data_IF_771891183056
#
_entry.id   IF_771891183056
#
_cell.length_a   1.000
_cell.length_b   1.000
_cell.length_c   1.000
_cell.angle_alpha   90.00
_cell.angle_beta   90.00
_cell.angle_gamma   90.00
#
_symmetry.space_group_name_H-M   'P 1'
#
loop_
_entity.id
_entity.type
_entity.pdbx_description
1 polymer ?
#
# COMPACT_ATOMS: atom_id res chain seq x y z
N UNK A 1 -9.10 -76.49 20.59
CA UNK A 1 -8.19 -75.45 19.83
C UNK A 1 -8.28 -74.39 18.95
N UNK A 2 -10.23 -74.61 18.37
CA UNK A 2 -10.70 -73.20 18.30
C UNK A 2 -11.06 -72.05 18.82
N UNK A 3 -10.63 -71.93 20.18
CA UNK A 3 -11.06 -70.91 20.88
C UNK A 3 -9.89 -70.06 21.18
N UNK A 4 -8.55 -70.51 21.47
CA UNK A 4 -7.24 -69.71 21.29
C UNK A 4 -7.24 -68.86 20.39
N UNK A 5 -7.55 -69.73 18.92
CA UNK A 5 -7.45 -68.39 17.08
C UNK A 5 -8.18 -67.32 17.87
N UNK A 6 -9.64 -67.63 17.87
CA UNK A 6 -10.27 -66.06 18.18
C UNK A 6 -10.42 -65.28 19.15
N UNK A 7 -9.64 -65.66 20.51
CA UNK A 7 -9.56 -64.92 21.31
C UNK A 7 -7.91 -63.74 20.66
N UNK A 8 -7.05 -64.75 19.90
CA UNK A 8 -5.72 -63.66 19.41
C UNK A 8 -6.55 -62.35 17.91
N UNK A 9 -7.31 -62.77 17.63
CA UNK A 9 -7.77 -62.37 16.12
C UNK A 9 -8.54 -61.28 16.85
N UNK A 10 -9.37 -61.70 17.69
CA UNK A 10 -10.41 -60.07 18.94
C UNK A 10 -9.49 -59.28 19.18
N UNK A 11 -8.42 -59.67 19.79
CA UNK A 11 -7.02 -58.64 20.56
C UNK A 11 -6.80 -57.80 19.17
N UNK A 12 -6.57 -58.62 18.38
CA UNK A 12 -5.68 -57.97 16.96
C UNK A 12 -6.47 -57.20 16.32
N UNK A 13 -7.61 -57.25 16.88
CA UNK A 13 -8.74 -55.79 15.55
C UNK A 13 -9.10 -54.98 16.97
N UNK A 14 -9.04 -55.50 17.97
CA UNK A 14 -8.99 -54.43 18.83
C UNK A 14 -7.76 -53.24 19.06
N UNK A 15 -6.68 -53.93 19.01
CA UNK A 15 -5.54 -52.87 18.36
C UNK A 15 -5.56 -52.29 17.01
N UNK A 16 -5.65 -52.94 16.08
CA UNK A 16 -6.11 -52.27 14.40
C UNK A 16 -6.91 -51.22 15.23
N UNK A 17 -8.27 -51.14 15.61
CA UNK A 17 -9.11 -50.29 15.61
C UNK A 17 -8.91 -49.25 16.72
N UNK A 18 -8.56 -49.30 17.90
CA UNK A 18 -7.41 -48.36 18.64
C UNK A 18 -6.53 -47.55 17.87
N UNK A 19 -5.26 -48.19 16.78
CA UNK A 19 -4.61 -47.45 16.69
C UNK A 19 -5.08 -46.32 15.00
N UNK A 20 -5.95 -47.26 14.92
CA UNK A 20 -6.81 -46.31 13.58
C UNK A 20 -6.93 -45.34 14.38
N UNK A 21 -8.23 -45.28 15.04
CA UNK A 21 -8.95 -44.37 15.66
C UNK A 21 -7.68 -43.36 16.01
N UNK A 22 -6.22 -43.72 16.87
CA UNK A 22 -5.67 -42.74 17.12
C UNK A 22 -5.26 -41.51 16.07
N UNK A 23 -4.64 -42.37 15.18
CA UNK A 23 -4.33 -41.99 13.55
C UNK A 23 -4.91 -41.29 13.53
N UNK A 24 -6.85 -41.17 13.42
CA UNK A 24 -7.27 -40.90 12.55
C UNK A 24 -7.83 -39.32 13.42
N UNK A 25 -7.88 -39.30 15.25
CA UNK A 25 -8.12 -38.41 15.31
C UNK A 25 -6.74 -37.52 15.49
N UNK A 26 -5.73 -38.01 15.54
CA UNK A 26 -4.50 -37.10 15.12
C UNK A 26 -4.23 -36.23 14.12
N UNK A 27 -4.92 -36.64 12.50
CA UNK A 27 -4.82 -35.90 11.09
C UNK A 27 -5.99 -35.29 11.69
N UNK A 28 -7.30 -35.88 12.46
CA UNK A 28 -8.18 -34.29 12.12
C UNK A 28 -7.54 -33.57 13.61
N UNK A 29 -7.31 -33.79 14.17
CA UNK A 29 -6.13 -32.54 15.08
C UNK A 29 -5.56 -31.58 14.34
N UNK A 30 -4.40 -32.33 13.78
CA UNK A 30 -3.62 -31.43 12.60
C UNK A 30 -4.28 -30.63 11.81
N UNK A 31 -5.74 -31.06 11.15
CA UNK A 31 -6.07 -30.46 10.28
C UNK A 31 -6.95 -29.56 11.19
N UNK A 32 -7.47 -29.61 12.06
CA UNK A 32 -8.36 -28.67 12.58
C UNK A 32 -6.64 -27.27 13.45
N UNK A 33 -6.27 -27.74 13.70
CA UNK A 33 -4.59 -26.99 14.22
C UNK A 33 -4.35 -26.00 13.08
N UNK A 34 -4.35 -26.64 11.68
CA UNK A 34 -3.72 -25.91 10.26
C UNK A 34 -4.53 -24.79 9.49
N UNK A 35 -5.61 -25.12 9.77
CA UNK A 35 -7.21 -24.28 8.80
C UNK A 35 -7.43 -23.18 9.88
N UNK A 36 -7.41 -23.32 10.81
CA UNK A 36 -7.71 -22.09 12.03
C UNK A 36 -6.71 -20.88 11.16
N UNK A 37 -5.28 -21.07 11.74
CA UNK A 37 -4.63 -19.83 11.06
C UNK A 37 -4.39 -19.57 9.12
N UNK A 38 -4.94 -20.68 8.65
CA UNK A 38 -5.26 -20.31 7.34
C UNK A 38 -6.42 -19.36 6.90
N UNK A 39 -7.49 -19.43 7.68
CA UNK A 39 -8.26 -18.14 7.23
C UNK A 39 -8.52 -16.64 8.01
N UNK A 40 -7.44 -16.91 9.41
CA UNK A 40 -6.59 -15.53 10.10
C UNK A 40 -5.77 -14.84 8.78
N UNK A 41 -5.16 -15.30 8.04
CA UNK A 41 -4.04 -15.16 7.29
C UNK A 41 -5.16 -14.60 6.02
N UNK A 42 -5.79 -15.47 5.43
CA UNK A 42 -6.98 -15.17 4.35
C UNK A 42 -8.04 -13.87 4.45
N UNK A 43 -8.04 -13.21 5.87
CA UNK A 43 -8.60 -11.94 6.39
C UNK A 43 -7.70 -10.90 6.54
N UNK A 44 -6.58 -11.27 7.04
CA UNK A 44 -5.83 -10.33 7.34
C UNK A 44 -5.44 -9.81 5.77
N UNK A 45 -5.21 -10.45 4.47
CA UNK A 45 -4.55 -10.71 3.44
C UNK A 45 -5.73 -9.43 2.70
N UNK A 46 -6.86 -9.94 2.80
CA UNK A 46 -8.22 -9.50 2.55
C UNK A 46 -8.45 -7.91 2.99
N UNK A 47 -7.71 -7.39 4.18
CA UNK A 47 -7.73 -6.62 4.75
C UNK A 47 -6.51 -5.67 4.11
N UNK A 48 -5.64 -5.83 3.89
CA UNK A 48 -4.48 -5.83 3.04
C UNK A 48 -4.54 -4.93 1.81
N UNK A 49 -5.46 -5.88 0.88
CA UNK A 49 -5.52 -5.38 -0.59
C UNK A 49 -7.06 -4.77 -0.40
N UNK A 50 -8.12 -4.75 0.70
CA UNK A 50 -8.91 -3.72 0.71
C UNK A 50 -8.43 -1.88 1.20
N UNK A 51 -7.31 -2.31 1.93
CA UNK A 51 -6.52 -1.30 2.30
C UNK A 51 -5.65 -0.19 1.23
N UNK A 52 -5.01 -0.99 0.31
CA UNK A 52 -4.30 -0.77 -0.34
C UNK A 52 -4.89 0.16 -1.71
N UNK A 53 -5.66 -0.72 -1.84
CA UNK A 53 -6.88 -0.67 -3.17
C UNK A 53 -7.67 0.53 -2.99
N UNK A 54 -8.01 0.92 -1.85
CA UNK A 54 -8.92 1.61 -1.76
C UNK A 54 -8.40 3.40 -1.46
N UNK A 55 -6.96 3.27 -0.73
CA UNK A 55 -5.56 4.43 -1.64
C UNK A 55 -5.69 4.60 -2.65
N UNK A 56 -5.09 3.33 -3.65
CA UNK A 56 -4.54 3.69 -4.76
C UNK A 56 -6.02 3.88 -6.01
N UNK A 57 -7.67 3.61 -5.51
CA UNK A 57 -8.81 4.74 -5.77
C UNK A 57 -8.78 5.85 -5.41
N UNK A 58 -8.68 6.17 -4.66
CA UNK A 58 -8.76 7.76 -4.04
C UNK A 58 -7.65 8.59 -4.95
N UNK A 59 -6.50 7.80 -5.16
CA UNK A 59 -5.39 8.14 -5.59
C UNK A 59 -5.99 8.75 -7.42
N UNK A 60 -6.43 7.91 -7.95
CA UNK A 60 -6.73 7.53 -9.05
C UNK A 60 -7.91 8.41 -9.35
N UNK A 61 -8.79 8.58 -8.65
CA UNK A 61 -10.02 9.45 -8.50
C UNK A 61 -9.29 10.89 -8.13
N UNK A 62 -8.66 11.08 -7.54
CA UNK A 62 -7.86 12.70 -7.80
C UNK A 62 -7.32 12.57 -9.34
N UNK A 63 -6.87 11.82 -9.91
CA UNK A 63 -5.61 12.14 -11.28
C UNK A 63 -6.92 12.35 -12.41
N UNK A 64 -8.45 11.51 -12.30
CA UNK A 64 -9.18 11.45 -13.40
C UNK A 64 -9.96 13.20 -13.16
N UNK A 65 -9.97 14.00 -12.10
CA UNK A 65 -10.65 15.06 -12.28
C UNK A 65 -9.82 16.53 -12.41
N UNK A 66 -10.64 16.89 -13.18
CA UNK A 66 -9.81 18.11 -14.22
C UNK A 66 -9.85 19.13 -13.48
N UNK A 67 -10.57 19.45 -12.12
CA UNK A 67 -10.53 20.43 -11.63
C UNK A 67 -9.46 21.22 -10.45
N UNK A 68 -8.79 21.99 -11.25
CA UNK A 68 -7.51 22.10 -10.88
C UNK A 68 -7.38 22.82 -9.10
N UNK A 69 -6.30 22.13 -8.46
CA UNK A 69 -6.24 22.32 -6.95
C UNK A 69 -7.53 21.35 -6.15
N UNK A 70 -8.10 20.74 -7.01
CA UNK A 70 -8.90 19.75 -6.25
C UNK A 70 -7.95 18.87 -5.25
N UNK A 71 -8.22 18.83 -3.94
CA UNK A 71 -8.13 18.01 -2.87
C UNK A 71 -9.16 16.98 -2.42
N UNK A 72 -8.89 16.08 -2.16
CA UNK A 72 -9.38 14.82 -1.54
C UNK A 72 -8.35 13.98 0.05
N UNK A 73 -9.41 14.43 0.65
CA UNK A 73 -9.14 14.25 2.35
C UNK A 73 -9.09 12.52 2.50
N UNK A 74 -8.53 11.85 2.47
CA UNK A 74 -8.94 10.08 2.99
C UNK A 74 -8.54 10.19 4.79
N UNK A 75 -9.45 9.57 5.64
CA UNK A 75 -9.26 9.02 6.93
C UNK A 75 -9.12 7.61 6.74
N UNK A 76 -8.42 7.46 7.69
CA UNK A 76 -8.02 5.78 7.45
C UNK A 76 -9.05 5.33 8.65
N UNK A 77 -9.15 4.30 8.69
CA UNK A 77 -10.07 3.24 9.79
C UNK A 77 -9.66 2.94 10.41
N UNK A 78 -10.61 2.84 11.46
CA UNK A 78 -9.78 2.37 12.94
C UNK A 78 -9.04 0.79 12.87
N UNK A 79 -9.62 0.02 11.76
CA UNK A 79 -9.59 -1.25 11.32
C UNK A 79 -8.14 -1.40 10.76
N UNK A 80 -7.60 -0.48 9.94
CA UNK A 80 -6.29 0.09 9.47
C UNK A 80 -5.05 0.42 10.08
N UNK A 81 -5.23 0.56 11.74
CA UNK A 81 -4.28 1.17 12.56
C UNK A 81 -3.23 0.27 13.05
N UNK A 82 -3.89 -0.92 12.83
CA UNK A 82 -2.13 -1.82 13.23
C UNK A 82 -1.42 -2.06 11.61
N UNK A 83 -1.58 -1.90 10.37
CA UNK A 83 -1.23 -1.50 9.46
C UNK A 83 -0.34 -0.74 9.13
N UNK A 84 0.56 -1.07 8.45
CA UNK A 84 2.00 -0.24 7.72
C UNK A 84 1.46 0.48 6.27
N UNK A 85 1.17 1.43 5.98
CA UNK A 85 1.31 1.63 4.63
C UNK A 85 2.24 2.57 3.75
N UNK A 86 2.69 2.26 2.84
CA UNK A 86 3.96 2.56 2.73
C UNK A 86 3.10 3.44 0.99
N UNK A 87 3.73 4.67 0.61
CA UNK A 87 3.28 4.62 -0.66
C UNK A 87 4.50 5.48 -1.60
N UNK A 88 4.74 4.86 -2.48
CA UNK A 88 5.74 5.22 -3.35
C UNK A 88 5.25 5.94 -4.78
N UNK A 89 5.99 6.20 -5.60
CA UNK A 89 5.45 7.05 -6.87
C UNK A 89 4.36 5.87 -7.48
N UNK A 90 4.86 4.62 -7.77
CA UNK A 90 4.19 4.15 -8.74
C UNK A 90 3.36 2.76 -7.99
N UNK A 91 3.52 2.46 -6.45
CA UNK A 91 2.70 1.05 -5.66
C UNK A 91 2.62 2.10 -3.92
N UNK A 92 1.21 1.54 -3.82
CA UNK A 92 0.60 1.70 -2.08
C UNK A 92 1.22 0.00 -2.04
N UNK A 93 1.99 0.41 -0.82
CA UNK A 93 2.25 -0.78 -0.22
C UNK A 93 1.82 -0.99 1.29
N UNK A 94 0.92 -2.00 1.72
CA UNK A 94 0.26 -2.29 3.19
C UNK A 94 0.83 -3.62 3.53
N UNK A 95 1.42 -3.28 4.94
CA UNK A 95 2.06 -4.18 5.71
C UNK A 95 1.24 -4.63 6.70
N UNK A 96 1.19 -5.89 7.41
CA UNK A 96 1.02 -6.15 8.72
C UNK A 96 1.39 -7.38 9.25
N UNK A 97 2.02 -7.39 10.60
CA UNK A 97 2.91 -8.22 11.56
C UNK A 97 1.52 -9.42 12.28
N UNK A 98 2.00 -10.25 11.71
CA UNK A 98 0.19 -11.55 12.58
C UNK A 98 1.85 -12.24 13.14
N UNK A 99 0.98 -12.54 14.40
CA UNK A 99 1.67 -13.57 14.97
C UNK A 99 1.05 -15.19 15.18
N UNK A 100 1.54 -15.91 15.03
CA UNK A 100 0.87 -17.45 14.82
C UNK A 100 1.47 -18.13 15.34
N UNK A 101 0.73 -19.12 15.79
CA UNK A 101 1.41 -20.37 16.93
C UNK A 101 2.85 -20.74 16.47
N UNK A 102 3.71 -20.82 15.12
CA UNK A 102 4.47 -20.84 14.36
C UNK A 102 5.81 -19.75 14.40
N UNK A 103 5.44 -18.41 15.32
CA UNK A 103 6.21 -16.80 14.86
C UNK A 103 5.13 -16.44 13.95
N UNK A 104 6.08 -15.01 14.34
CA UNK A 104 5.66 -14.07 14.03
C UNK A 104 6.10 -13.95 12.16
N UNK A 105 5.25 -13.43 11.30
CA UNK A 105 5.42 -13.15 10.20
C UNK A 105 4.66 -11.76 9.43
N UNK A 106 5.61 -11.08 8.56
CA UNK A 106 4.90 -9.89 7.70
C UNK A 106 3.81 -10.98 6.71
N UNK A 107 2.80 -10.29 6.47
CA UNK A 107 2.19 -10.16 5.16
C UNK A 107 2.36 -8.94 4.65
N UNK A 108 2.51 -9.08 3.38
CA UNK A 108 2.67 -7.84 2.55
C UNK A 108 1.80 -7.87 1.37
N UNK A 109 1.21 -6.33 1.09
CA UNK A 109 0.23 -6.70 -0.19
C UNK A 109 0.70 -5.05 -1.00
N UNK A 110 1.02 -5.54 -2.17
CA UNK A 110 1.14 -4.16 -3.09
C UNK A 110 0.36 -3.89 -4.36
N UNK A 111 -0.24 -2.78 -3.79
CA UNK A 111 -0.81 -1.84 -5.10
C UNK A 111 -0.38 -1.60 -6.38
N UNK A 112 0.06 -1.61 -7.33
CA UNK A 112 0.32 -0.43 -8.67
C UNK A 112 -0.81 0.61 -8.97
N UNK A 113 0.18 1.71 -8.86
CA UNK A 113 -0.92 2.76 -9.36
C UNK A 113 -0.73 3.01 -10.96
N UNK A 114 -1.90 3.35 -11.52
CA UNK A 114 -1.94 3.81 -13.07
C UNK A 114 -1.38 4.82 -13.23
N UNK A 115 -1.34 6.22 -12.18
CA UNK A 115 -0.77 7.05 -12.45
C UNK A 115 0.52 7.65 -10.74
N UNK A 116 1.10 8.53 -11.71
CA UNK A 116 2.39 8.79 -10.63
C UNK A 116 1.70 9.70 -9.85
N UNK A 117 2.48 8.92 -8.39
CA UNK A 117 2.46 10.40 -6.78
C UNK A 117 3.73 10.82 -6.37
N UNK A 118 3.46 11.83 -5.78
CA UNK A 118 4.49 12.45 -5.46
C UNK A 118 3.83 12.58 -4.16
N UNK A 119 4.39 11.86 -2.76
CA UNK A 119 4.10 12.23 -1.83
C UNK A 119 5.24 13.13 -0.80
N UNK A 120 4.77 13.90 -0.27
CA UNK A 120 5.78 14.41 0.89
C UNK A 120 7.16 14.46 0.79
N UNK A 121 8.22 15.19 0.79
CA UNK A 121 9.68 14.23 0.98
C UNK A 121 10.56 15.50 1.55
N UNK A 122 11.89 14.93 1.53
CA UNK A 122 12.64 16.52 1.96
C UNK A 122 12.67 17.73 1.22
N UNK A 123 12.44 17.74 0.06
CA UNK A 123 12.38 18.85 -0.45
C UNK A 123 10.71 19.91 -0.08
N UNK A 124 9.84 19.01 -0.44
CA UNK A 124 8.52 19.93 0.42
C UNK A 124 7.55 19.19 0.80
N UNK A 125 6.44 19.50 1.84
CA UNK A 125 5.76 19.12 2.90
C UNK A 125 3.96 18.93 2.50
N UNK A 126 4.61 20.00 1.39
CA UNK A 126 2.44 20.36 0.61
C UNK A 126 3.03 21.02 -0.44
N UNK A 127 1.37 21.65 -1.04
CA UNK A 127 1.71 22.37 -2.64
C UNK A 127 2.43 23.24 -2.21
N UNK A 128 1.94 24.18 -1.14
CA UNK A 128 3.03 25.33 -1.08
C UNK A 128 4.41 25.35 -1.29
N UNK A 129 4.85 24.70 -0.50
CA UNK A 129 6.17 24.45 -0.43
C UNK A 129 6.92 23.78 -1.77
N UNK A 130 6.13 23.07 -2.63
CA UNK A 130 6.21 22.62 -4.00
C UNK A 130 6.11 24.02 -4.83
N UNK A 131 5.26 25.10 -4.42
CA UNK A 131 5.05 26.32 -5.54
C UNK A 131 6.50 27.10 -5.05
N UNK A 132 7.15 26.85 -4.02
CA UNK A 132 8.19 27.92 -3.36
C UNK A 132 9.62 27.35 -4.04
N UNK A 133 9.38 26.10 -4.17
CA UNK A 133 10.51 25.05 -4.94
C UNK A 133 10.44 25.16 -6.23
N UNK A 134 9.79 25.42 -6.69
CA UNK A 134 9.58 25.89 -8.30
C UNK A 134 9.41 27.47 -8.44
N UNK A 135 9.42 28.37 -7.63
CA UNK A 135 9.69 29.40 -7.51
C UNK A 135 11.16 29.99 -7.47
N UNK A 136 12.15 28.82 -6.21
CA UNK A 136 13.71 29.03 -6.95
C UNK A 136 14.24 28.37 -7.71
N UNK A 137 14.10 27.68 -8.26
CA UNK A 137 14.27 27.08 -9.94
C UNK A 137 13.93 28.11 -11.19
N UNK A 138 12.55 28.83 -11.30
CA UNK A 138 11.65 29.83 -12.33
C UNK A 138 11.83 30.88 -11.61
N UNK A 139 13.31 31.49 -11.39
CA UNK A 139 13.25 33.09 -10.35
C UNK A 139 12.69 33.71 -10.06
N UNK A 140 11.52 33.25 -9.33
CA UNK A 140 10.22 33.98 -8.54
C UNK A 140 8.93 33.62 -9.62
N UNK A 141 8.87 32.73 -10.55
CA UNK A 141 7.53 31.98 -10.65
C UNK A 141 7.48 30.35 -10.52
N UNK A 142 6.17 30.39 -9.94
CA UNK A 142 6.04 29.25 -9.12
C UNK A 142 5.21 28.64 -10.10
N UNK A 143 5.12 28.48 -11.04
CA UNK A 143 4.33 27.57 -12.21
C UNK A 143 2.43 27.29 -12.04
N UNK A 144 1.94 28.46 -11.24
CA UNK A 144 0.56 28.15 -11.14
C UNK A 144 0.52 28.95 -12.52
N UNK A 145 -1.04 28.90 -12.83
CA UNK A 145 -1.82 29.78 -14.61
C UNK A 145 -1.58 31.50 -14.63
N UNK A 146 -1.18 31.96 -13.19
CA UNK A 146 -0.81 33.36 -13.18
C UNK A 146 0.70 33.91 -13.57
N UNK A 147 1.32 32.94 -13.14
CA UNK A 147 3.00 32.80 -12.55
C UNK A 147 3.61 31.89 -13.16
N UNK A 148 3.19 31.33 -14.35
CA UNK A 148 3.93 29.85 -15.14
C UNK A 148 5.20 30.38 -15.32
N UNK A 149 5.73 28.98 -15.12
CA UNK A 149 7.45 29.12 -15.60
C UNK A 149 7.68 28.70 -16.79
N UNK A 150 9.03 29.47 -16.95
CA UNK A 150 9.41 29.26 -18.20
C UNK A 150 9.64 27.96 -19.25
N UNK A 151 9.48 27.86 -20.00
CA UNK A 151 9.99 26.52 -20.93
C UNK A 151 11.43 25.90 -20.65
N UNK A 152 12.17 26.56 -20.31
CA UNK A 152 13.50 26.82 -19.98
C UNK A 152 13.97 25.72 -18.77
N UNK A 153 12.85 26.45 -17.76
CA UNK A 153 13.11 25.22 -16.28
C UNK A 153 12.45 24.19 -16.39
N UNK A 154 11.71 23.64 -17.53
CA UNK A 154 11.24 22.74 -17.83
C UNK A 154 12.23 20.89 -17.08
N UNK A 155 13.11 21.45 -17.79
CA UNK A 155 14.00 20.25 -17.53
C UNK A 155 14.98 20.21 -16.74
N UNK A 156 14.70 21.42 -15.34
CA UNK A 156 14.98 21.27 -14.26
C UNK A 156 14.08 20.91 -13.69
N UNK A 157 12.96 20.53 -13.54
CA UNK A 157 11.68 20.20 -12.65
C UNK A 157 11.59 18.77 -13.20
N UNK A 158 11.69 18.75 -14.25
CA UNK A 158 11.98 17.12 -14.49
C UNK A 158 12.93 16.26 -14.01
N UNK A 159 13.93 16.88 -13.79
CA UNK A 159 15.14 16.43 -13.07
C UNK A 159 14.63 16.29 -11.63
N UNK A 160 14.43 17.54 -11.17
CA UNK A 160 13.81 17.32 -9.75
C UNK A 160 12.97 16.16 -9.25
N UNK A 161 12.03 16.41 -10.24
CA UNK A 161 10.55 15.03 -9.61
C UNK A 161 11.58 13.54 -9.95
N UNK A 162 12.39 13.10 -11.02
CA UNK A 162 12.88 11.97 -11.11
C UNK A 162 14.69 12.14 -10.15
N UNK A 163 14.27 12.84 -9.47
CA UNK A 163 15.37 12.72 -8.18
C UNK A 163 14.43 11.99 -6.82
N UNK A 164 13.38 12.18 -7.13
CA UNK A 164 12.38 12.40 -5.99
C UNK A 164 11.56 10.80 -5.72
N UNK A 165 11.65 10.38 -7.45
CA UNK A 165 11.20 9.38 -7.31
C UNK A 165 11.92 8.12 -7.75
N UNK A 166 13.50 8.34 -7.57
CA UNK A 166 14.77 7.60 -6.53
C UNK A 166 14.77 8.03 -5.36
N UNK A 167 14.51 8.95 -4.68
CA UNK A 167 14.24 9.23 -3.24
C UNK A 167 13.34 7.81 -2.84
N UNK A 168 11.93 8.40 -3.26
CA UNK A 168 10.47 7.52 -2.81
C UNK A 168 10.55 6.06 -3.13
N UNK A 169 11.34 5.59 -4.12
CA UNK A 169 11.73 4.08 -4.44
C UNK A 169 12.54 3.41 -3.28
N UNK A 170 13.47 4.20 -2.58
CA UNK A 170 14.19 3.88 -1.56
C UNK A 170 13.94 4.21 0.16
N UNK A 171 12.99 5.08 0.18
CA UNK A 171 12.49 5.88 1.68
C UNK A 171 10.79 6.01 0.97
N UNK A 172 10.04 4.86 1.10
CA UNK A 172 8.77 5.03 0.69
C UNK A 172 8.07 6.18 1.78
N UNK A 173 7.27 6.80 1.46
CA UNK A 173 6.19 7.77 2.11
C UNK A 173 5.41 6.97 3.28
N UNK A 174 5.46 6.99 4.61
CA UNK A 174 4.92 6.03 5.40
C UNK A 174 3.74 7.11 6.30
N UNK A 175 2.59 6.99 5.84
CA UNK A 175 1.23 8.43 6.79
C UNK A 175 1.03 7.34 7.87
N UNK A 176 1.05 8.79 8.78
CA UNK A 176 0.74 8.64 10.18
C UNK A 176 -0.70 7.79 10.27
N UNK A 177 -1.34 6.67 10.68
CA UNK A 177 -2.75 6.22 11.12
C UNK A 177 -3.87 7.69 11.72
N UNK A 178 -3.04 8.14 12.52
CA UNK A 178 -3.99 9.01 13.35
C UNK A 178 -4.21 10.53 12.67
N UNK A 179 -3.60 10.81 11.18
CA UNK A 179 -3.73 11.91 10.53
C UNK A 179 -4.82 11.67 9.08
N UNK A 180 -5.21 12.47 8.74
CA UNK A 180 -5.40 12.42 7.24
C UNK A 180 -4.80 12.63 6.58
N UNK A 181 -4.99 11.57 4.97
CA UNK A 181 -4.03 11.48 4.08
C UNK A 181 -4.68 12.87 3.21
N UNK A 182 -4.00 13.89 2.70
CA UNK A 182 -4.10 14.88 1.21
C UNK A 182 -3.76 14.56 0.36
N UNK A 183 -4.60 14.29 -0.88
CA UNK A 183 -4.15 13.81 -2.22
C UNK A 183 -5.11 14.85 -2.83
N UNK A 184 -4.08 15.82 -3.71
CA UNK A 184 -4.49 17.19 -4.49
C UNK A 184 -3.40 16.84 -5.90
N UNK A 185 -4.46 17.02 -7.04
CA UNK A 185 -3.74 17.73 -8.19
C UNK A 185 -3.25 18.67 -8.32
N UNK A 186 -2.43 18.45 -8.66
CA UNK A 186 -1.55 20.02 -9.08
C UNK A 186 -1.33 19.81 -10.35
N UNK A 187 -1.50 21.24 -11.17
CA UNK A 187 -0.91 21.74 -12.71
C UNK A 187 0.28 22.59 -12.29
N UNK A 188 1.18 22.45 -13.31
CA UNK A 188 2.26 22.75 -13.46
C UNK A 188 2.41 23.61 -14.48
N UNK A 189 2.34 24.96 -15.22
CA UNK A 189 2.00 25.92 -16.35
C UNK A 189 4.06 25.80 -16.38
N UNK A 190 4.07 25.92 -17.96
CA UNK A 190 5.20 26.48 -18.21
C UNK A 190 4.89 27.08 -19.80
N UNK A 191 5.21 28.21 -20.04
CA UNK A 191 5.30 29.13 -21.06
C UNK A 191 6.64 29.43 -21.42
N UNK A 192 6.58 29.88 -22.84
CA UNK A 192 8.04 30.72 -23.89
C UNK A 192 7.12 31.84 -24.42
N UNK A 193 6.18 32.71 -23.93
CA UNK A 193 5.68 33.62 -24.08
C UNK A 193 4.62 33.15 -25.56
N UNK A 194 4.67 32.24 -26.55
CA UNK A 194 3.86 32.25 -27.30
C UNK A 194 2.84 30.88 -26.74
N UNK A 195 3.52 29.98 -26.36
CA UNK A 195 2.67 28.41 -26.46
C UNK A 195 2.83 28.33 -24.83
N UNK A 196 1.41 28.01 -23.74
CA UNK A 196 1.73 27.17 -22.53
C UNK A 196 1.44 25.43 -22.76
N UNK A 197 2.17 24.87 -22.10
CA UNK A 197 2.44 23.68 -21.92
C UNK A 197 2.27 23.26 -20.23
N UNK A 198 1.30 22.30 -20.17
CA UNK A 198 0.45 22.63 -18.45
C UNK A 198 0.87 20.91 -18.37
N UNK A 199 1.33 20.35 -16.86
CA UNK A 199 1.90 18.81 -16.50
C UNK A 199 0.86 18.51 -15.24
N UNK A 200 0.59 17.66 -15.13
CA UNK A 200 -0.09 17.54 -14.06
C UNK A 200 0.50 16.61 -12.89
N UNK A 201 0.17 16.97 -11.83
CA UNK A 201 1.45 15.85 -11.02
C UNK A 201 0.15 15.97 -9.84
N UNK A 202 -0.30 14.23 -9.12
CA UNK A 202 -0.87 14.62 -8.00
C UNK A 202 0.40 14.45 -6.64
N UNK A 203 0.14 14.99 -5.82
CA UNK A 203 0.16 14.94 -4.35
C UNK A 203 -0.19 14.62 -3.58
N UNK A 204 0.77 13.96 -2.34
CA UNK A 204 0.31 13.09 -1.44
C UNK A 204 0.98 13.87 -0.25
N UNK A 205 0.04 13.92 1.06
CA UNK A 205 0.87 14.92 2.04
C UNK A 205 -0.26 14.65 3.02
N UNK A 206 0.34 14.82 4.79
CA UNK A 206 -0.09 14.92 5.66
C UNK A 206 0.17 16.58 6.45
#
# INVERSE_FOLDING_TARGET
MKQLTDDERAWSDFFITRMGLMLFTAVLLLSAFKIYPLFGEQHAMAGLDAAASDIASKIESVDIVTVPGYKYVHTFDEEDRDKRIEISTEFVVARVNISTPWGERELVHAEPLVVRVYPQNSNWSNTSGLRKKLSDIGAGKNGDSVSPLDLSAKGKVDEMFSNIERELARMPFVPGMDRSLIIEKVLIYYTDGNETEVRDYVLIYQ
#
